data_IF_041381078302
#
_entry.id   IF_041381078302
#
_cell.length_a   1.000
_cell.length_b   1.000
_cell.length_c   1.000
_cell.angle_alpha   90.00
_cell.angle_beta   90.00
_cell.angle_gamma   90.00
#
_symmetry.space_group_name_H-M   'P 1'
#
loop_
_entity.id
_entity.type
_entity.pdbx_description
1 polymer ?
#
# COMPACT_ATOMS: atom_id res chain seq x y z
N UNK A 1 -19.76 -19.94 -5.15
CA UNK A 1 -17.97 -20.33 -5.60
C UNK A 1 -17.37 -20.96 -3.92
N UNK A 2 -17.49 -21.86 -3.52
CA UNK A 2 -16.90 -22.45 -2.54
C UNK A 2 -15.12 -22.26 -2.44
N UNK A 3 -14.73 -21.28 -2.05
CA UNK A 3 -12.85 -21.27 -2.03
C UNK A 3 -12.54 -21.25 -0.08
N UNK A 4 -11.83 -22.04 -0.34
CA UNK A 4 -10.97 -22.39 1.58
C UNK A 4 -10.54 -21.54 1.36
N UNK A 5 -10.29 -20.94 2.63
CA UNK A 5 -9.84 -19.82 3.24
C UNK A 5 -8.06 -20.22 3.23
N UNK A 6 -7.06 -21.12 3.84
CA UNK A 6 -5.87 -21.73 4.13
C UNK A 6 -4.76 -21.24 3.03
N UNK A 7 -5.01 -20.86 1.86
CA UNK A 7 -4.43 -20.96 0.96
C UNK A 7 -4.23 -20.00 0.15
N UNK A 8 -4.64 -18.50 0.04
CA UNK A 8 -5.05 -17.52 -1.04
C UNK A 8 -4.24 -16.43 -0.80
N UNK A 9 -3.45 -16.56 -1.33
CA UNK A 9 -2.85 -14.47 -2.08
C UNK A 9 -4.04 -13.30 -2.27
N UNK A 10 -4.27 -12.73 -1.72
CA UNK A 10 -5.22 -11.41 -2.17
C UNK A 10 -5.06 -10.46 -2.74
N UNK A 11 -5.67 -9.98 -3.47
CA UNK A 11 -4.98 -9.02 -4.28
C UNK A 11 -5.51 -7.64 -4.39
N UNK A 12 -5.10 -6.89 -3.94
CA UNK A 12 -5.58 -5.27 -3.98
C UNK A 12 -6.34 -4.54 -5.33
N UNK A 13 -6.55 -5.45 -6.35
CA UNK A 13 -7.20 -5.38 -7.65
C UNK A 13 -8.16 -6.13 -7.71
N UNK A 14 -8.32 -6.98 -7.34
CA UNK A 14 -8.82 -8.69 -6.92
C UNK A 14 -10.88 -8.54 -6.00
N UNK A 15 -11.63 -7.91 -7.20
CA UNK A 15 -13.14 -7.78 -6.64
C UNK A 15 -13.75 -9.20 -6.43
N UNK A 16 -14.46 -9.32 -5.12
CA UNK A 16 -15.13 -10.40 -4.51
C UNK A 16 -16.88 -10.42 -4.84
N UNK A 17 -17.68 -10.86 -5.51
CA UNK A 17 -19.17 -10.75 -5.75
C UNK A 17 -19.53 -10.08 -4.07
N UNK A 18 -19.96 -9.39 -4.25
CA UNK A 18 -20.90 -8.70 -2.97
C UNK A 18 -22.16 -9.41 -2.91
N UNK A 19 -22.86 -9.45 -2.22
CA UNK A 19 -24.09 -9.42 -1.96
C UNK A 19 -24.77 -8.04 -1.77
N UNK A 20 -26.23 -7.89 -2.82
CA UNK A 20 -26.60 -6.62 -2.63
C UNK A 20 -27.19 -5.97 -1.39
N UNK A 21 -27.41 -6.58 -0.19
CA UNK A 21 -28.35 -5.93 0.96
C UNK A 21 -27.37 -5.81 1.75
N UNK A 22 -27.23 -4.00 2.16
CA UNK A 22 -26.64 -3.46 3.17
C UNK A 22 -26.82 -3.98 4.77
N UNK A 23 -25.93 -4.05 4.95
CA UNK A 23 -26.08 -4.75 6.68
C UNK A 23 -25.96 -3.46 7.44
N UNK A 24 -25.66 -2.18 7.24
CA UNK A 24 -25.56 -1.08 8.00
C UNK A 24 -24.54 0.25 7.49
N UNK A 25 -25.19 1.08 7.21
CA UNK A 25 -24.23 2.52 7.30
C UNK A 25 -23.75 3.21 8.42
N UNK A 26 -22.73 4.45 8.23
CA UNK A 26 -22.83 5.02 9.08
C UNK A 26 -21.90 6.30 8.65
N UNK A 27 -22.53 7.78 8.40
CA UNK A 27 -22.02 8.69 8.42
C UNK A 27 -20.80 8.66 9.33
N UNK A 28 -19.46 9.06 9.15
CA UNK A 28 -18.33 9.19 9.23
C UNK A 28 -17.86 10.50 9.06
N UNK A 29 -17.35 11.29 10.16
CA UNK A 29 -16.56 12.58 10.08
C UNK A 29 -15.41 12.15 11.16
N UNK A 30 -14.13 11.83 10.83
CA UNK A 30 -13.14 11.58 11.74
C UNK A 30 -12.30 13.17 11.86
N UNK A 31 -12.01 13.07 13.04
CA UNK A 31 -11.11 14.09 13.84
C UNK A 31 -9.83 13.23 14.06
N UNK A 32 -8.46 13.11 12.88
CA UNK A 32 -7.44 12.52 12.97
C UNK A 32 -6.40 13.50 14.09
N UNK A 33 -6.75 14.46 14.10
CA UNK A 33 -6.19 15.70 15.14
C UNK A 33 -6.62 16.00 16.54
N UNK A 34 -7.45 15.22 16.75
CA UNK A 34 -7.66 15.49 18.74
C UNK A 34 -6.74 15.28 19.39
N UNK A 35 -5.94 16.14 19.90
CA UNK A 35 -4.76 15.42 21.09
C UNK A 35 -5.71 14.88 21.76
N UNK A 36 -6.84 14.39 22.18
CA UNK A 36 -7.52 13.62 22.58
C UNK A 36 -7.71 12.22 21.95
N UNK A 37 -6.50 11.35 22.17
CA UNK A 37 -6.59 10.01 22.52
C UNK A 37 -7.59 9.73 23.59
N UNK A 38 -7.71 9.94 24.03
CA UNK A 38 -8.69 10.37 25.33
C UNK A 38 -9.87 10.28 25.20
N UNK A 39 -10.77 11.38 24.75
CA UNK A 39 -11.82 12.23 24.78
C UNK A 39 -12.33 11.79 23.26
N UNK A 40 -12.60 11.29 22.24
CA UNK A 40 -13.79 10.99 21.54
C UNK A 40 -14.47 10.06 22.71
N UNK A 41 -15.52 10.30 24.02
CA UNK A 41 -15.65 9.67 24.71
C UNK A 41 -17.21 9.55 24.37
N UNK A 42 -17.57 8.33 24.19
CA UNK A 42 -19.13 7.95 24.83
C UNK A 42 -19.00 8.12 26.27
N UNK A 43 -19.48 8.93 27.34
CA UNK A 43 -18.90 9.28 28.29
C UNK A 43 -20.08 8.11 29.14
N UNK A 44 -19.35 7.63 29.34
CA UNK A 44 -19.71 6.46 30.61
C UNK A 44 -18.44 6.43 32.09
N UNK A 45 -18.36 7.45 32.30
CA UNK A 45 -17.63 7.93 33.48
C UNK A 45 -15.95 7.17 33.88
N UNK A 46 -15.87 5.74 33.37
CA UNK A 46 -14.39 5.45 33.75
C UNK A 46 -13.72 4.52 32.62
N UNK A 47 -14.13 4.31 31.31
CA UNK A 47 -13.29 3.45 30.26
C UNK A 47 -12.83 4.47 28.62
N UNK A 48 -11.66 4.88 28.62
CA UNK A 48 -11.00 5.53 27.53
C UNK A 48 -11.00 4.51 26.58
N UNK A 49 -11.93 4.19 25.29
CA UNK A 49 -11.39 3.12 24.54
C UNK A 49 -10.59 4.10 23.53
N UNK A 50 -9.94 3.20 22.96
CA UNK A 50 -8.81 3.49 21.20
C UNK A 50 -10.39 3.77 20.74
N UNK A 51 -9.86 5.06 19.67
CA UNK A 51 -10.84 5.80 18.69
C UNK A 51 -10.79 3.87 17.14
N UNK A 52 -11.84 3.70 17.36
CA UNK A 52 -12.47 2.56 16.42
C UNK A 52 -13.78 2.90 15.62
N UNK A 53 -14.04 2.51 14.38
CA UNK A 53 -15.05 2.60 13.55
C UNK A 53 -16.19 1.63 14.43
N UNK A 54 -17.68 2.51 14.47
CA UNK A 54 -18.74 1.24 15.04
C UNK A 54 -19.83 1.66 13.88
N UNK A 55 -19.73 0.46 13.26
CA UNK A 55 -21.37 0.42 12.29
C UNK A 55 -22.26 -0.53 13.18
N UNK A 56 -22.97 -0.06 13.22
CA UNK A 56 -24.64 -0.82 13.56
C UNK A 56 -24.75 -1.85 12.50
N UNK A 57 -25.01 -2.63 12.67
CA UNK A 57 -25.62 -3.97 11.43
C UNK A 57 -27.35 -4.15 12.03
N UNK A 58 -27.59 -4.07 10.70
CA UNK A 58 -29.21 -4.82 11.29
C UNK A 58 -29.50 -5.72 11.93
N UNK A 59 -30.79 -5.52 12.59
CA UNK A 59 -31.40 -6.47 13.37
C UNK A 59 -31.66 -7.91 12.87
N UNK A 60 -31.90 -7.68 11.61
CA UNK A 60 -32.62 -8.80 10.31
C UNK A 60 -31.42 -9.54 10.53
N UNK A 61 -29.86 -9.22 10.19
CA UNK A 61 -28.76 -9.71 10.02
C UNK A 61 -28.47 -10.55 11.44
N UNK A 62 -28.76 -9.76 12.57
CA UNK A 62 -28.38 -10.23 13.91
C UNK A 62 -29.58 -12.14 14.13
N UNK A 63 -30.63 -11.45 13.66
CA UNK A 63 -31.83 -12.53 14.12
C UNK A 63 -31.35 -13.72 12.82
N UNK A 64 -30.71 -13.38 11.73
CA UNK A 64 -29.97 -14.29 11.08
C UNK A 64 -28.85 -15.05 11.35
N UNK A 65 -28.22 -14.65 12.41
CA UNK A 65 -27.23 -15.42 13.08
C UNK A 65 -27.89 -16.09 13.91
N UNK A 66 -28.50 -15.78 15.04
CA UNK A 66 -29.16 -16.44 15.95
C UNK A 66 -30.39 -17.49 15.53
N UNK A 67 -30.78 -17.52 14.52
CA UNK A 67 -31.47 -18.83 13.51
C UNK A 67 -31.05 -19.62 12.74
N UNK A 68 -29.64 -19.42 12.74
CA UNK A 68 -28.93 -19.85 12.02
C UNK A 68 -28.60 -21.57 12.47
N UNK A 69 -28.21 -22.59 11.92
CA UNK A 69 -28.56 -23.79 12.24
C UNK A 69 -27.31 -24.18 13.35
N UNK A 70 -27.28 -25.40 13.93
CA UNK A 70 -25.95 -25.24 15.10
C UNK A 70 -25.06 -25.91 14.46
N UNK A 71 -24.92 -26.14 13.47
CA UNK A 71 -24.03 -27.07 12.44
C UNK A 71 -23.01 -25.83 11.90
N UNK A 72 -24.23 -25.00 11.64
CA UNK A 72 -23.55 -23.75 10.84
C UNK A 72 -22.59 -22.58 11.78
N UNK A 73 -22.72 -23.29 13.00
CA UNK A 73 -22.31 -22.29 13.84
C UNK A 73 -20.81 -23.06 14.73
N UNK A 74 -20.83 -24.49 14.49
CA UNK A 74 -20.01 -24.84 15.19
C UNK A 74 -18.81 -25.02 15.39
N UNK A 75 -17.75 -24.40 14.41
CA UNK A 75 -16.84 -24.39 14.20
C UNK A 75 -16.18 -23.26 12.49
N UNK A 76 -15.16 -22.79 12.19
CA UNK A 76 -14.61 -21.83 11.36
C UNK A 76 -15.15 -22.50 10.23
N UNK A 77 -15.08 -23.28 9.99
CA UNK A 77 -15.29 -23.67 8.39
C UNK A 77 -16.47 -23.74 8.47
N UNK A 78 -17.22 -24.28 9.01
CA UNK A 78 -18.69 -23.90 8.51
C UNK A 78 -19.47 -22.95 8.89
N UNK A 79 -18.99 -22.11 9.73
CA UNK A 79 -18.92 -20.06 9.78
C UNK A 79 -18.72 -19.79 8.47
N UNK A 80 -17.85 -20.24 8.11
CA UNK A 80 -17.45 -19.46 6.77
C UNK A 80 -18.41 -19.67 5.45
N UNK A 81 -19.00 -20.84 5.44
CA UNK A 81 -19.61 -21.00 4.78
C UNK A 81 -21.14 -20.60 4.48
N UNK A 82 -21.31 -20.55 5.67
CA UNK A 82 -22.88 -19.66 6.16
C UNK A 82 -22.72 -18.38 6.07
N UNK A 83 -21.43 -17.38 6.49
CA UNK A 83 -21.12 -15.96 6.52
C UNK A 83 -19.96 -15.82 5.65
N UNK A 84 -19.90 -15.27 4.96
CA UNK A 84 -18.84 -15.13 3.77
C UNK A 84 -17.71 -13.94 4.37
N UNK A 85 -18.42 -13.06 4.74
CA UNK A 85 -17.31 -11.92 5.38
C UNK A 85 -18.23 -10.31 5.18
N UNK A 86 -17.39 -9.04 5.68
CA UNK A 86 -18.37 -7.71 5.33
C UNK A 86 -16.96 -7.32 4.21
N UNK A 87 -17.94 -6.45 4.06
CA UNK A 87 -17.85 -6.08 2.73
C UNK A 87 -18.02 -4.37 3.11
N UNK A 88 -16.59 -3.72 3.20
CA UNK A 88 -17.01 -2.49 3.87
C UNK A 88 -16.70 -1.54 2.65
N UNK A 89 -17.68 -0.36 2.40
CA UNK A 89 -16.82 0.66 1.46
C UNK A 89 -17.29 2.00 2.00
N UNK A 90 -16.80 3.34 1.26
CA UNK A 90 -17.79 4.39 1.08
C UNK A 90 -18.27 4.70 0.21
N UNK A 91 -19.86 5.86 0.58
CA UNK A 91 -19.91 6.21 -0.90
C UNK A 91 -19.22 7.27 -1.17
N UNK A 92 -19.88 8.15 -2.55
CA UNK A 92 -18.86 9.33 -2.89
C UNK A 92 -18.88 10.53 -2.09
N UNK A 93 -17.62 11.06 -2.00
CA UNK A 93 -17.88 12.43 -0.79
C UNK A 93 -17.50 13.79 -1.80
N UNK A 94 -18.62 14.29 -1.91
CA UNK A 94 -18.68 15.64 -2.86
C UNK A 94 -16.83 16.36 -2.36
N UNK A 95 -16.30 16.64 -3.61
CA UNK A 95 -14.93 16.95 -4.30
C UNK A 95 -14.83 18.40 -3.56
N UNK A 96 -15.58 18.84 -2.82
CA UNK A 96 -15.58 20.28 -1.94
C UNK A 96 -14.90 20.23 -0.68
N UNK A 97 -14.46 18.87 -0.46
CA UNK A 97 -13.78 19.22 1.25
C UNK A 97 -12.21 18.26 1.12
N UNK A 98 -11.35 18.82 2.37
CA UNK A 98 -10.04 17.92 2.24
C UNK A 98 -10.02 16.30 2.63
N UNK A 99 -9.67 15.60 1.52
CA UNK A 99 -9.50 13.91 1.67
C UNK A 99 -9.02 13.22 2.41
N UNK A 100 -9.31 12.62 3.10
CA UNK A 100 -8.58 11.92 4.18
C UNK A 100 -8.66 10.24 4.43
N UNK A 101 -7.31 9.34 4.53
CA UNK A 101 -6.83 8.68 4.54
C UNK A 101 -6.44 7.53 6.04
N UNK A 102 -7.66 6.64 6.50
CA UNK A 102 -7.61 6.37 7.65
C UNK A 102 -6.77 4.91 7.74
N UNK A 103 -6.18 4.66 8.81
CA UNK A 103 -5.26 3.49 8.95
C UNK A 103 -6.12 2.65 9.93
N UNK A 104 -6.47 1.62 9.52
CA UNK A 104 -7.01 0.57 11.04
C UNK A 104 -6.34 -0.83 10.84
N UNK A 105 -6.09 -0.93 12.43
CA UNK A 105 -5.13 -2.52 12.73
C UNK A 105 -6.38 -3.51 12.49
N UNK A 106 -6.49 -4.29 11.68
CA UNK A 106 -7.33 -5.03 11.80
C UNK A 106 -7.34 -6.52 12.54
N UNK A 107 -6.10 -6.64 13.38
CA UNK A 107 -5.46 -7.68 13.94
C UNK A 107 -5.36 -7.35 15.78
N UNK A 108 -6.07 -6.17 15.70
CA UNK A 108 -6.59 -5.71 16.86
C UNK A 108 -7.94 -6.05 17.83
N UNK A 109 -8.13 -6.53 19.08
CA UNK A 109 -9.01 -6.63 19.29
C UNK A 109 -10.05 -5.81 19.52
N UNK A 110 -10.63 -4.90 18.75
CA UNK A 110 -11.28 -4.25 18.71
C UNK A 110 -12.10 -3.68 17.20
N UNK A 111 -11.52 -5.27 16.40
CA UNK A 111 -11.28 -5.36 15.27
C UNK A 111 -12.56 -6.46 15.45
N UNK A 112 -13.87 -6.69 15.04
CA UNK A 112 -14.80 -7.32 15.84
C UNK A 112 -16.00 -7.22 15.29
N UNK A 113 -16.73 -8.18 14.93
CA UNK A 113 -18.26 -8.60 15.12
C UNK A 113 -18.79 -8.58 16.29
N UNK A 114 -19.86 -8.05 16.89
CA UNK A 114 -20.87 -8.20 18.09
C UNK A 114 -21.63 -8.24 18.09
N UNK A 115 -22.60 -9.67 18.30
CA UNK A 115 -23.89 -9.54 18.51
C UNK A 115 -24.24 -9.63 19.47
N UNK A 116 -25.70 -8.96 19.80
CA UNK A 116 -25.92 -8.46 21.55
C UNK A 116 -27.25 -9.34 21.28
N UNK A 117 -27.84 -9.93 22.19
CA UNK A 117 -28.98 -10.45 22.46
C UNK A 117 -29.23 -11.20 23.35
N UNK A 118 -30.75 -11.35 23.54
CA UNK A 118 -31.34 -11.62 25.18
C UNK A 118 -31.24 -13.50 25.42
N UNK A 119 -31.64 -14.12 26.03
CA UNK A 119 -30.96 -15.08 26.10
C UNK A 119 -32.53 -15.51 27.45
N UNK A 120 -32.58 -16.71 28.06
CA UNK A 120 -33.75 -17.08 28.95
C UNK A 120 -35.32 -16.79 28.63
N UNK A 121 -36.43 -16.68 29.89
CA UNK A 121 -37.69 -16.82 29.34
C UNK A 121 -38.16 -15.26 29.13
N UNK A 122 -39.33 -15.12 28.53
CA UNK A 122 -40.05 -14.15 28.42
C UNK A 122 -40.04 -13.22 29.64
N UNK A 123 -40.06 -13.75 30.59
CA UNK A 123 -40.78 -12.87 32.06
C UNK A 123 -39.37 -12.26 32.61
N UNK A 124 -37.85 -13.07 32.00
CA UNK A 124 -36.46 -12.55 32.93
C UNK A 124 -35.72 -12.71 31.53
N UNK A 125 -35.67 -11.88 30.80
CA UNK A 125 -34.77 -11.75 29.73
C UNK A 125 -32.96 -11.23 29.98
N UNK A 126 -32.31 -11.79 29.88
CA UNK A 126 -30.75 -12.06 30.05
C UNK A 126 -29.61 -11.14 28.97
N UNK A 127 -29.98 -10.13 28.81
CA UNK A 127 -28.70 -9.51 28.07
C UNK A 127 -27.66 -9.92 27.80
N UNK A 128 -27.23 -10.89 26.61
CA UNK A 128 -26.23 -11.47 26.19
C UNK A 128 -25.08 -11.15 25.00
N UNK A 129 -24.27 -11.13 24.81
CA UNK A 129 -23.53 -11.08 23.22
C UNK A 129 -22.24 -11.91 23.25
N UNK A 130 -22.22 -11.61 22.06
CA UNK A 130 -21.14 -13.00 20.99
C UNK A 130 -20.30 -12.36 20.23
N UNK A 131 -19.16 -12.83 20.58
CA UNK A 131 -17.94 -11.79 20.18
C UNK A 131 -17.79 -12.53 18.57
N UNK A 132 -17.33 -12.11 17.04
CA UNK A 132 -16.60 -12.68 16.42
C UNK A 132 -15.13 -11.77 16.19
N UNK A 133 -13.81 -12.17 16.42
CA UNK A 133 -13.11 -11.44 16.36
C UNK A 133 -12.22 -11.75 15.26
N UNK A 134 -11.25 -10.52 13.93
CA UNK A 134 -10.77 -10.23 12.97
C UNK A 134 -9.50 -10.81 13.94
N UNK A 135 -8.83 -11.78 13.36
CA UNK A 135 -7.66 -12.62 13.58
C UNK A 135 -6.45 -12.18 12.49
N UNK A 136 -5.18 -13.32 12.77
CA UNK A 136 -4.44 -13.55 11.74
C UNK A 136 -4.69 -14.44 10.63
N UNK A 137 -5.68 -15.36 11.40
CA UNK A 137 -5.94 -16.60 10.29
C UNK A 137 -7.49 -15.68 9.78
N UNK A 138 -7.90 -14.99 10.01
CA UNK A 138 -9.04 -14.24 9.32
C UNK A 138 -8.50 -13.34 7.79
N UNK A 139 -8.75 -13.87 6.71
CA UNK A 139 -8.76 -13.16 5.20
C UNK A 139 -9.25 -11.66 5.30
N UNK A 140 -8.31 -10.71 5.32
CA UNK A 140 -8.75 -9.40 5.08
C UNK A 140 -7.44 -8.49 3.89
N UNK A 141 -8.03 -8.06 3.15
CA UNK A 141 -7.37 -7.00 2.48
C UNK A 141 -8.34 -6.10 1.43
N UNK A 142 -7.47 -5.18 1.42
CA UNK A 142 -8.26 -3.74 0.44
C UNK A 142 -8.04 -3.51 -1.00
N UNK A 143 -9.15 -3.30 -1.29
CA UNK A 143 -9.45 -3.06 -2.94
C UNK A 143 -9.02 -1.63 -3.22
N UNK A 144 -7.73 -1.33 -3.95
CA UNK A 144 -7.96 0.41 -4.01
C UNK A 144 -8.01 0.64 -5.79
N UNK A 145 -9.29 1.39 -5.64
CA UNK A 145 -9.16 2.29 -7.31
C UNK A 145 -8.93 3.45 -7.41
N UNK A 146 -7.98 4.26 -8.66
CA UNK A 146 -8.08 5.23 -9.13
C UNK A 146 -8.86 5.73 -9.94
N UNK A 147 -9.80 5.52 -10.31
CA UNK A 147 -10.83 5.72 -11.41
C UNK A 147 -10.31 6.05 -12.28
N UNK A 148 -9.64 5.80 -13.36
CA UNK A 148 -8.81 6.25 -14.25
C UNK A 148 -8.09 7.12 -13.66
N UNK A 149 -7.92 7.60 -13.28
CA UNK A 149 -6.82 8.79 -12.75
C UNK A 149 -7.38 10.13 -13.23
N UNK A 150 -8.74 10.30 -12.94
CA UNK A 150 -10.01 11.48 -13.68
C UNK A 150 -9.46 12.38 -12.15
N UNK A 151 -8.91 13.78 -12.75
CA UNK A 151 -8.66 14.73 -11.90
C UNK A 151 -7.85 15.11 -11.35
N UNK A 152 -6.66 14.00 -11.82
CA UNK A 152 -5.44 13.89 -11.52
C UNK A 152 -4.16 15.15 -12.56
N UNK A 153 -3.19 15.48 -12.02
CA UNK A 153 -2.19 16.27 -12.85
C UNK A 153 -2.15 15.70 -13.78
N UNK A 154 -2.39 16.27 -15.47
CA UNK A 154 -2.23 16.39 -16.67
C UNK A 154 -0.81 15.27 -17.22
N UNK A 155 0.14 15.68 -16.61
CA UNK A 155 1.46 15.04 -16.73
C UNK A 155 1.49 13.47 -16.39
N UNK A 156 0.28 13.48 -15.12
CA UNK A 156 0.78 11.61 -15.25
C UNK A 156 -0.72 11.23 -15.26
N UNK A 157 -1.76 11.86 -16.37
CA UNK A 157 -2.65 11.15 -16.72
C UNK A 157 -2.20 11.09 -17.88
N UNK A 158 -0.91 11.98 -18.55
CA UNK A 158 -0.87 11.78 -20.04
C UNK A 158 0.44 10.41 -19.93
N UNK A 159 1.25 10.30 -18.67
CA UNK A 159 1.87 8.97 -18.80
C UNK A 159 1.50 7.71 -18.41
N UNK A 160 0.33 7.37 -17.94
CA UNK A 160 -0.62 6.04 -17.20
C UNK A 160 -1.49 6.09 -18.39
N UNK A 161 -2.19 6.86 -18.81
CA UNK A 161 -3.83 6.87 -19.66
C UNK A 161 -3.38 6.57 -20.69
N UNK A 162 -2.69 7.87 -21.43
CA UNK A 162 -2.29 7.88 -22.88
C UNK A 162 -1.06 7.35 -23.45
N UNK A 163 -0.43 6.38 -22.23
CA UNK A 163 1.04 5.77 -22.77
C UNK A 163 2.51 6.54 -22.94
N UNK A 164 2.08 8.07 -22.82
CA UNK A 164 3.24 9.17 -23.06
C UNK A 164 4.54 8.70 -22.21
N UNK A 165 5.53 8.03 -22.48
CA UNK A 165 6.83 7.70 -21.89
C UNK A 165 7.77 8.33 -22.04
N UNK A 166 7.78 9.49 -22.33
CA UNK A 166 8.20 10.75 -22.95
C UNK A 166 8.21 12.02 -21.59
N UNK A 167 7.14 11.85 -21.31
CA UNK A 167 6.94 12.92 -19.81
C UNK A 167 8.09 12.43 -18.81
N UNK A 168 8.37 11.11 -18.46
CA UNK A 168 9.25 10.73 -17.35
C UNK A 168 10.62 11.42 -17.43
N UNK A 169 10.96 11.60 -18.67
CA UNK A 169 12.37 12.89 -18.66
C UNK A 169 12.28 14.19 -17.68
N UNK A 170 10.78 14.61 -17.45
CA UNK A 170 10.37 15.67 -16.83
C UNK A 170 10.22 15.24 -15.23
N UNK A 171 9.37 14.47 -14.86
CA UNK A 171 8.47 13.81 -13.87
C UNK A 171 8.15 12.42 -13.63
N UNK A 172 8.40 11.56 -12.71
CA UNK A 172 8.40 10.47 -12.14
C UNK A 172 7.50 10.47 -10.90
N UNK A 173 6.06 9.89 -11.41
CA UNK A 173 4.95 9.86 -10.04
C UNK A 173 5.48 8.43 -9.60
N UNK A 174 5.40 8.44 -8.22
CA UNK A 174 5.19 7.01 -7.18
C UNK A 174 4.25 7.21 -6.30
N UNK A 175 3.40 6.49 -6.04
CA UNK A 175 2.34 6.28 -5.18
C UNK A 175 2.02 5.15 -4.64
N UNK A 176 1.95 4.73 -3.45
CA UNK A 176 1.29 3.75 -3.03
C UNK A 176 -0.20 3.28 -3.37
N UNK A 177 -0.58 2.10 -2.40
CA UNK A 177 -2.08 1.94 -2.89
C UNK A 177 -2.06 1.26 -3.94
N UNK A 178 -1.72 0.80 -4.88
CA UNK A 178 -1.57 0.66 -6.05
C UNK A 178 -1.68 1.29 -7.69
N UNK A 179 -1.22 2.61 -7.00
CA UNK A 179 -1.57 3.66 -7.72
C UNK A 179 -0.58 3.88 -9.07
N UNK A 180 0.23 4.15 -8.23
CA UNK A 180 1.61 4.47 -9.74
C UNK A 180 3.27 3.97 -9.01
N UNK A 181 3.88 3.19 -10.01
CA UNK A 181 5.57 2.88 -10.03
C UNK A 181 6.14 2.91 -11.18
N UNK A 182 7.06 3.80 -11.10
CA UNK A 182 8.17 4.26 -12.12
C UNK A 182 8.83 3.47 -12.72
N UNK A 183 9.11 3.44 -14.06
CA UNK A 183 10.31 2.36 -14.65
C UNK A 183 11.54 2.86 -15.15
N UNK A 184 12.85 2.57 -14.12
CA UNK A 184 13.83 3.30 -14.64
C UNK A 184 14.95 2.26 -15.46
N UNK A 185 14.91 2.66 -16.34
CA UNK A 185 16.17 2.27 -17.48
C UNK A 185 17.54 2.49 -17.43
N UNK A 186 18.35 1.60 -17.49
CA UNK A 186 19.97 2.35 -16.99
C UNK A 186 20.19 1.83 -18.43
N UNK A 187 20.29 2.49 -20.16
CA UNK A 187 20.36 1.76 -21.18
C UNK A 187 22.31 1.72 -21.19
N UNK A 188 22.45 0.87 -22.02
CA UNK A 188 23.85 0.84 -22.82
C UNK A 188 25.11 0.56 -21.21
N UNK A 189 24.38 0.00 -19.88
CA UNK A 189 25.18 -0.93 -18.85
C UNK A 189 26.25 -1.85 -19.58
N UNK A 190 25.99 -2.40 -20.08
CA UNK A 190 26.32 -3.81 -20.65
C UNK A 190 27.59 -2.74 -21.58
N UNK A 191 27.71 -1.85 -22.55
CA UNK A 191 28.54 -1.13 -23.22
C UNK A 191 29.53 -0.73 -22.50
N UNK A 192 29.84 -0.91 -20.89
CA UNK A 192 30.95 -0.98 -20.30
C UNK A 192 31.93 -1.90 -20.52
N UNK A 193 31.28 -3.39 -20.55
CA UNK A 193 32.12 -4.44 -21.00
C UNK A 193 32.67 -4.31 -22.38
N UNK A 194 32.62 -3.71 -23.38
CA UNK A 194 33.54 -3.13 -24.27
C UNK A 194 34.02 -1.98 -24.10
N UNK A 195 34.62 -1.63 -23.34
CA UNK A 195 35.95 -1.20 -22.79
C UNK A 195 37.29 -1.87 -23.10
N UNK A 196 37.16 -3.20 -22.95
CA UNK A 196 38.08 -4.30 -23.09
C UNK A 196 39.17 -4.42 -21.61
N UNK A 197 38.09 -3.51 -20.48
CA UNK A 197 39.10 -3.29 -19.74
C UNK A 197 38.35 -4.84 -18.31
N UNK A 198 38.92 -4.67 -17.82
CA UNK A 198 37.72 -5.14 -16.55
C UNK A 198 37.97 -3.93 -15.33
N UNK A 199 36.50 -3.94 -14.91
CA UNK A 199 36.25 -2.76 -14.52
C UNK A 199 35.54 -2.93 -12.86
N UNK A 200 35.90 -2.65 -11.81
CA UNK A 200 35.69 -2.78 -10.59
C UNK A 200 34.54 -1.36 -10.50
N UNK A 201 33.78 -1.72 -9.43
CA UNK A 201 32.80 -0.92 -9.35
C UNK A 201 32.82 -0.52 -7.81
N UNK A 202 33.34 0.75 -7.29
CA UNK A 202 33.51 0.88 -6.08
C UNK A 202 32.17 1.69 -5.44
N UNK A 203 31.50 2.36 -6.01
CA UNK A 203 30.27 2.62 -5.84
C UNK A 203 29.71 3.12 -6.50
N UNK A 204 28.12 2.61 -6.51
CA UNK A 204 27.32 2.90 -7.83
C UNK A 204 25.63 3.71 -7.06
N UNK A 205 25.50 4.75 -7.31
CA UNK A 205 24.11 5.74 -6.79
C UNK A 205 23.73 6.32 -7.34
N UNK A 206 21.98 5.39 -7.36
CA UNK A 206 20.86 6.34 -7.99
C UNK A 206 20.08 7.33 -7.16
N UNK A 207 20.30 8.90 -7.62
CA UNK A 207 20.68 9.85 -7.10
C UNK A 207 19.16 10.60 -7.54
N UNK A 208 18.11 10.81 -6.88
CA UNK A 208 17.19 11.14 -6.98
C UNK A 208 16.35 12.49 -6.07
N UNK A 209 15.26 13.38 -6.54
CA UNK A 209 14.89 14.53 -5.79
C UNK A 209 13.36 14.41 -6.01
N UNK A 210 13.05 14.57 -4.58
CA UNK A 210 11.50 14.58 -4.73
C UNK A 210 11.27 16.49 -5.45
N UNK A 211 10.27 16.92 -6.21
CA UNK A 211 9.88 17.80 -6.70
C UNK A 211 8.53 18.48 -5.65
N UNK A 212 9.36 19.18 -5.10
CA UNK A 212 8.37 20.09 -3.54
C UNK A 212 7.51 20.98 -4.50
N UNK A 213 7.58 21.60 -5.31
CA UNK A 213 6.08 21.95 -5.94
C UNK A 213 4.90 21.00 -6.10
N UNK A 214 4.99 19.99 -6.23
CA UNK A 214 3.93 19.09 -6.04
C UNK A 214 3.47 18.52 -4.60
N UNK A 215 4.78 19.67 -3.51
CA UNK A 215 4.45 18.80 -1.96
C UNK A 215 3.25 19.98 -2.05
N UNK A 216 2.05 19.77 -1.65
CA UNK A 216 0.69 20.24 -0.72
C UNK A 216 1.54 20.31 0.96
N UNK A 217 1.61 21.29 1.45
CA UNK A 217 2.30 22.47 2.60
C UNK A 217 1.93 21.76 3.44
N UNK A 218 1.49 20.57 4.35
CA UNK A 218 1.36 20.22 5.37
C UNK A 218 1.03 18.87 5.62
N UNK A 219 1.51 17.40 5.97
CA UNK A 219 1.19 16.66 6.68
C UNK A 219 2.34 14.94 6.19
N UNK A 220 1.46 15.07 4.93
CA UNK A 220 2.07 13.21 4.31
C UNK A 220 3.34 13.75 2.98
N UNK A 221 4.20 14.31 3.23
CA UNK A 221 5.14 14.32 1.81
C UNK A 221 6.38 14.98 2.11
N UNK A 222 7.35 14.48 2.01
CA UNK A 222 7.48 12.93 0.70
C UNK A 222 7.84 11.74 1.24
N UNK A 223 7.48 10.32 0.99
CA UNK A 223 7.69 9.31 1.80
C UNK A 223 8.98 9.29 2.65
N UNK A 224 8.87 8.47 3.57
CA UNK A 224 9.53 8.44 4.51
C UNK A 224 10.94 7.72 3.75
N UNK A 225 10.54 7.02 2.48
CA UNK A 225 11.59 6.11 2.10
C UNK A 225 10.98 5.51 0.59
N UNK A 226 12.19 5.31 -0.14
CA UNK A 226 11.93 4.64 -1.54
C UNK A 226 12.58 3.34 -1.53
N UNK A 227 11.88 2.45 -2.82
CA UNK A 227 12.60 1.30 -2.83
C UNK A 227 13.03 0.63 -4.04
N UNK A 228 13.62 0.01 -4.84
CA UNK A 228 13.67 -0.78 -5.94
C UNK A 228 13.42 -1.96 -6.48
N UNK A 229 13.05 -2.56 -6.83
CA UNK A 229 12.75 -3.86 -7.33
C UNK A 229 13.12 -4.04 -8.90
N UNK A 230 13.67 -5.34 -9.13
CA UNK A 230 14.41 -5.54 -10.46
C UNK A 230 13.17 -6.00 -11.25
N UNK A 231 12.65 -5.52 -12.63
CA UNK A 231 11.69 -5.84 -13.15
C UNK A 231 12.28 -6.33 -14.68
N UNK A 232 11.87 -7.82 -14.48
CA UNK A 232 12.17 -8.50 -16.07
C UNK A 232 11.76 -7.55 -17.40
N UNK A 233 12.21 -7.12 -18.46
CA UNK A 233 11.48 -6.58 -19.61
C UNK A 233 10.66 -7.40 -20.07
N UNK A 234 10.98 -8.85 -20.25
CA UNK A 234 9.66 -9.32 -21.14
C UNK A 234 8.39 -9.94 -20.29
N UNK A 235 9.07 -10.37 -19.59
CA UNK A 235 7.63 -11.23 -18.91
C UNK A 235 7.05 -10.37 -17.34
N UNK A 236 7.85 -9.27 -17.27
CA UNK A 236 7.43 -8.06 -15.64
C UNK A 236 7.35 -8.73 -14.63
N UNK A 237 8.17 -9.62 -14.53
CA UNK A 237 8.54 -10.74 -13.56
C UNK A 237 9.22 -9.59 -12.59
N UNK A 238 8.77 -9.54 -11.11
CA UNK A 238 9.89 -9.36 -10.01
C UNK A 238 10.72 -9.94 -9.91
N UNK A 239 11.96 -9.23 -9.12
CA UNK A 239 12.77 -10.06 -8.00
C UNK A 239 13.65 -8.85 -7.62
N UNK A 240 14.16 -9.59 -6.41
CA UNK A 240 14.70 -8.34 -5.56
C UNK A 240 16.39 -7.86 -6.02
N UNK A 241 16.74 -6.97 -5.75
CA UNK A 241 18.16 -6.33 -5.90
C UNK A 241 19.37 -7.31 -4.88
N UNK A 242 20.31 -7.20 -5.73
CA UNK A 242 21.52 -8.41 -4.97
C UNK A 242 22.18 -6.95 -3.50
N UNK A 243 21.92 -5.69 -3.80
CA UNK A 243 21.93 -4.68 -2.73
C UNK A 243 20.70 -4.97 -1.40
N UNK A 244 19.39 -5.61 -1.77
CA UNK A 244 18.61 -5.75 -0.17
C UNK A 244 19.19 -6.05 0.71
N UNK A 245 19.61 -7.43 0.43
CA UNK A 245 19.93 -8.53 1.39
C UNK A 245 20.96 -7.75 2.12
N UNK A 246 21.50 -6.99 2.14
CA UNK A 246 22.42 -6.12 2.83
C UNK A 246 21.59 -5.21 3.67
N UNK A 247 20.94 -4.88 3.77
CA UNK A 247 20.21 -3.35 4.17
C UNK A 247 20.83 -2.07 3.89
N UNK A 248 22.02 -2.39 2.95
CA UNK A 248 22.60 -1.36 2.29
C UNK A 248 21.70 -0.33 0.98
N UNK A 249 21.10 -0.94 0.38
CA UNK A 249 19.99 0.06 -0.60
C UNK A 249 19.93 1.22 -0.48
N UNK A 250 19.59 1.73 1.04
CA UNK A 250 19.68 3.02 1.82
C UNK A 250 17.82 3.34 1.09
N UNK A 251 17.85 4.39 0.72
CA UNK A 251 16.26 5.15 0.05
C UNK A 251 15.58 5.68 1.08
N UNK A 252 16.23 6.33 2.22
CA UNK A 252 15.68 7.38 3.26
C UNK A 252 15.53 8.13 2.75
N UNK A 253 14.47 9.41 2.92
CA UNK A 253 14.17 10.80 2.70
C UNK A 253 15.48 11.31 3.15
N UNK A 254 15.62 12.62 2.67
CA UNK A 254 16.89 13.31 3.03
C UNK A 254 16.55 14.90 3.16
N UNK A 255 15.78 15.29 3.66
CA UNK A 255 15.20 16.42 3.79
C UNK A 255 16.41 17.79 3.49
N UNK A 256 17.20 17.78 4.03
CA UNK A 256 18.14 18.81 3.61
C UNK A 256 18.32 19.38 1.75
N UNK A 257 18.02 18.08 1.31
CA UNK A 257 18.26 18.16 -0.10
C UNK A 257 17.30 17.73 -1.10
N UNK A 258 16.15 17.93 -0.38
CA UNK A 258 14.63 17.29 -0.73
C UNK A 258 15.07 15.50 -1.63
N UNK A 259 15.97 14.74 -1.24
CA UNK A 259 16.39 14.00 -2.14
C UNK A 259 16.54 12.62 -1.45
N UNK A 260 16.95 11.67 -2.94
CA UNK A 260 16.97 10.05 -1.96
C UNK A 260 17.95 9.23 -2.91
N UNK A 261 18.42 8.38 -2.18
CA UNK A 261 20.11 7.63 -2.33
C UNK A 261 19.72 6.48 -2.47
N UNK A 262 19.78 5.63 -3.66
CA UNK A 262 19.81 4.30 -3.36
C UNK A 262 21.13 3.90 -3.98
N UNK A 263 21.69 2.80 -3.07
CA UNK A 263 23.15 2.11 -3.40
C UNK A 263 22.56 0.61 -4.57
N UNK A 264 22.99 0.77 -5.34
CA UNK A 264 23.04 -0.30 -6.42
C UNK A 264 24.64 -0.90 -6.97
N UNK A 265 25.61 -0.76 -5.78
CA UNK A 265 27.07 -0.93 -6.19
C UNK A 265 26.84 -2.25 -6.87
N UNK A 266 26.41 -3.54 -5.98
CA UNK A 266 26.51 -4.94 -6.15
C UNK A 266 25.84 -5.27 -7.37
N UNK A 267 24.58 -5.00 -7.72
CA UNK A 267 23.49 -4.86 -8.64
C UNK A 267 24.57 -4.58 -10.17
N UNK A 268 25.26 -3.54 -10.03
CA UNK A 268 25.71 -2.91 -11.19
C UNK A 268 27.27 -3.43 -11.41
N UNK A 269 27.89 -3.86 -10.54
CA UNK A 269 28.94 -4.81 -10.86
C UNK A 269 29.01 -6.12 -11.02
N UNK A 270 27.57 -7.09 -10.69
CA UNK A 270 27.14 -8.21 -11.34
C UNK A 270 26.62 -8.37 -12.76
N UNK A 271 26.03 -7.31 -13.29
CA UNK A 271 25.64 -6.99 -14.68
C UNK A 271 26.87 -6.66 -15.61
N UNK A 272 27.84 -5.73 -15.27
CA UNK A 272 29.18 -5.56 -15.83
C UNK A 272 29.82 -6.99 -15.58
N UNK A 273 29.84 -7.71 -14.83
CA UNK A 273 31.11 -8.99 -14.51
C UNK A 273 30.18 -10.22 -15.73
N UNK A 274 28.87 -9.93 -15.80
CA UNK A 274 28.04 -10.76 -16.61
C UNK A 274 27.53 -12.24 -15.55
N UNK A 275 27.25 -11.49 -14.32
CA UNK A 275 27.22 -12.28 -13.32
C UNK A 275 25.42 -12.58 -13.50
N UNK A 276 24.79 -11.56 -14.27
CA UNK A 276 22.89 -10.97 -13.91
C UNK A 276 22.86 -10.42 -15.59
N UNK A 277 21.64 -10.51 -15.58
CA UNK A 277 21.35 -9.62 -17.12
C UNK A 277 21.03 -8.45 -16.64
N UNK A 278 21.09 -7.23 -17.38
CA UNK A 278 20.67 -5.60 -17.02
C UNK A 278 19.42 -5.67 -17.63
N UNK A 279 18.24 -6.30 -15.71
CA UNK A 279 17.17 -6.03 -16.18
C UNK A 279 16.61 -4.39 -15.58
N UNK A 280 15.12 -3.85 -16.03
CA UNK A 280 14.49 -2.86 -15.47
C UNK A 280 14.51 -2.14 -13.84
N UNK A 281 14.38 -1.14 -13.66
CA UNK A 281 14.31 -0.87 -11.91
C UNK A 281 12.69 -0.50 -12.06
N UNK A 282 12.11 -0.93 -10.84
CA UNK A 282 10.99 -0.27 -10.71
C UNK A 282 10.78 0.04 -9.25
N UNK A 283 11.21 1.30 -9.45
CA UNK A 283 10.77 2.53 -8.24
C UNK A 283 9.45 2.53 -7.63
N UNK A 284 9.31 2.38 -6.64
CA UNK A 284 8.35 2.10 -5.48
C UNK A 284 8.62 3.24 -4.52
N UNK A 285 7.45 3.68 -3.44
CA UNK A 285 7.37 3.76 -1.91
C UNK A 285 7.12 3.04 -1.22
N UNK A 286 7.59 3.34 -0.31
CA UNK A 286 8.22 1.49 0.71
C UNK A 286 6.95 1.76 1.60
N UNK A 287 6.55 0.32 1.72
CA UNK A 287 4.70 0.48 2.70
C UNK A 287 3.86 0.58 1.56
N UNK A 288 4.27 0.51 0.06
CA UNK A 288 3.24 0.88 -1.21
C UNK A 288 1.86 -0.22 -1.06
N UNK A 289 2.10 -1.14 -0.20
CA UNK A 289 0.35 -1.65 0.26
C UNK A 289 -0.29 -1.76 1.27
N UNK A 290 0.38 -0.78 1.92
CA UNK A 290 -0.47 0.19 3.18
C UNK A 290 -0.77 1.16 3.91
N UNK A 291 0.54 1.65 3.36
CA UNK A 291 1.06 3.75 3.78
C UNK A 291 0.00 4.10 3.07
N UNK A 292 -0.31 4.88 2.27
CA UNK A 292 -0.77 6.15 1.77
C UNK A 292 -0.21 7.51 1.40
N UNK A 293 1.47 7.56 1.30
CA UNK A 293 2.06 7.98 0.25
C UNK A 293 2.76 8.11 -1.11
N UNK A 294 2.87 9.73 -1.24
CA UNK A 294 3.12 9.28 -2.77
C UNK A 294 4.50 10.53 -2.76
N UNK A 295 5.19 10.56 -3.63
CA UNK A 295 6.12 11.16 -4.17
C UNK A 295 6.68 11.20 -5.68
N UNK A 296 6.26 12.76 -6.28
CA UNK A 296 6.81 13.07 -7.47
C UNK A 296 8.16 13.69 -7.54
N UNK A 297 9.37 12.75 -8.14
CA UNK A 297 10.50 12.90 -8.50
C UNK A 297 10.59 13.89 -9.86
N UNK A 298 11.94 14.48 -9.68
CA UNK A 298 12.56 15.30 -10.67
C UNK A 298 13.27 14.18 -11.80
N UNK A 299 12.83 13.92 -13.17
CA UNK A 299 13.48 13.63 -14.38
C UNK A 299 14.82 13.84 -14.47
N UNK A 300 15.21 12.70 -14.94
CA UNK A 300 16.85 12.65 -16.04
C UNK A 300 17.09 14.04 -16.75
N UNK A 301 15.75 14.39 -17.22
CA UNK A 301 15.68 15.61 -18.01
C UNK A 301 15.87 16.80 -17.75
N UNK A 302 15.92 17.14 -16.55
CA UNK A 302 15.96 18.13 -15.75
C UNK A 302 17.34 18.97 -15.57
N UNK A 303 17.04 20.65 -15.68
CA UNK A 303 18.93 20.77 -15.77
C UNK A 303 18.86 21.11 -14.29
N UNK A 304 18.00 21.18 -13.53
CA UNK A 304 18.17 20.78 -11.86
C UNK A 304 18.41 20.08 -10.93
N UNK A 305 18.91 19.55 -9.88
CA UNK A 305 18.63 18.36 -9.65
C UNK A 305 17.60 17.01 -10.57
N UNK A 306 18.75 16.55 -11.52
CA UNK A 306 18.09 15.39 -12.49
C UNK A 306 18.09 14.00 -11.39
N UNK A 307 17.09 13.13 -12.04
CA UNK A 307 17.42 12.07 -11.54
C UNK A 307 19.07 11.37 -12.19
N UNK A 308 20.08 10.90 -11.59
CA UNK A 308 21.15 10.73 -12.23
C UNK A 308 21.73 9.60 -11.43
N UNK A 309 22.33 8.44 -12.29
CA UNK A 309 23.21 7.65 -12.02
C UNK A 309 24.57 8.03 -11.49
N UNK A 310 25.44 7.45 -10.22
CA UNK A 310 26.67 8.27 -10.29
C UNK A 310 27.21 6.79 -9.68
N UNK A 311 28.38 6.60 -10.72
CA UNK A 311 29.44 5.36 -10.85
C UNK A 311 30.84 5.72 -10.07
N UNK A 312 31.15 5.49 -9.04
CA UNK A 312 32.39 5.33 -9.24
C UNK A 312 33.30 4.04 -9.21
N UNK A 313 34.42 3.89 -10.13
CA UNK A 313 35.21 2.91 -10.80
C UNK A 313 36.60 2.79 -10.80
N UNK A 314 37.25 1.75 -10.66
CA UNK A 314 38.72 1.49 -10.70
C UNK A 314 38.71 0.77 -11.97
N UNK A 315 39.79 1.13 -12.89
CA UNK A 315 40.00 -0.06 -14.16
C UNK A 315 40.82 -0.55 -13.71
N UNK A 316 40.67 -2.31 -14.13
CA UNK A 316 41.79 -2.91 -13.79
C UNK A 316 42.75 -3.08 -14.54
N UNK A 317 44.64 -2.99 -14.52
CA UNK A 317 44.65 -3.54 -15.59
C UNK A 317 45.10 -4.73 -15.75
N UNK A 318 45.75 -5.42 -16.82
CA UNK A 318 45.60 -7.07 -16.89
C UNK A 318 46.59 -7.63 -16.35
#
# INVERSE_FOLDING_TARGET
>A
LDRNPSVRAYYSNEYLPVYEQELGNLTFSGRPKSKDFANDTVNTTFNSWPQHLRIRLSDEFGTRILNAAEDSLSNNYNFTRFFKGLYVTMDEVPSSSMACIYYFLLTNEYSRLTVYYHSGNSSSPQSSYKVFNVKDESGHYNVFESFNFEGTHPSLYQQVVEGDTTGGDSLLFISSLSRTASRIKIPYLDNMKSFGKRIAINKAQLVMYADTTFSDTDVLYPSVKVGLQLIDPETGALSNLIDEESNALGGAYVKADNSYVLNITRQLQEIISGGVTNKDFKLVVAGSAILGTRVVIRGPGRSEKPLKLIVAYTVLEE
#
